data_IF_506115501688
#
_entry.id   IF_506115501688
#
_cell.length_a   1.000
_cell.length_b   1.000
_cell.length_c   1.000
_cell.angle_alpha   90.00
_cell.angle_beta   90.00
_cell.angle_gamma   90.00
#
_symmetry.space_group_name_H-M   'P 1'
#
loop_
_entity.id
_entity.type
_entity.pdbx_description
1 polymer ?
2 non-polymer ?
3 water ?
#
# COMPACT_ATOMS: atom_id res chain seq x y z
N UNK A 2 -8.96 -14.80 6.93
CA UNK A 2 -8.82 -15.20 8.33
C UNK A 2 -8.71 -14.00 9.27
N UNK A 3 -8.13 -12.91 8.76
CA UNK A 3 -7.98 -11.67 9.51
C UNK A 3 -8.82 -10.59 8.86
N UNK A 4 -9.45 -9.76 9.69
CA UNK A 4 -10.23 -8.61 9.23
C UNK A 4 -9.41 -7.34 9.47
N UNK A 5 -8.96 -6.73 8.38
CA UNK A 5 -8.18 -5.51 8.44
C UNK A 5 -9.01 -4.23 8.58
N UNK A 6 -10.33 -4.35 8.65
CA UNK A 6 -11.20 -3.18 8.66
C UNK A 6 -10.79 -2.22 9.78
N UNK A 7 -10.72 -0.95 9.46
CA UNK A 7 -10.39 0.05 10.45
C UNK A 7 -9.89 1.33 9.83
N UNK A 8 -9.86 2.38 10.63
CA UNK A 8 -9.16 3.61 10.29
C UNK A 8 -7.84 3.61 11.06
N UNK A 9 -6.77 3.47 10.30
CA UNK A 9 -5.44 3.24 10.85
C UNK A 9 -4.56 4.47 10.63
N UNK A 10 -4.02 5.03 11.71
CA UNK A 10 -3.24 6.26 11.61
C UNK A 10 -1.75 5.96 11.56
N UNK A 11 -1.02 6.67 10.70
CA UNK A 11 0.42 6.44 10.54
C UNK A 11 1.27 6.78 11.77
N UNK A 12 2.09 5.83 12.18
CA UNK A 12 3.09 6.02 13.23
C UNK A 12 4.51 6.04 12.68
N UNK A 13 4.78 5.21 11.67
CA UNK A 13 6.11 5.00 11.14
C UNK A 13 6.08 5.08 9.62
N UNK A 14 7.11 5.70 9.05
CA UNK A 14 7.27 5.77 7.62
C UNK A 14 8.76 5.89 7.32
N UNK A 15 9.40 4.78 6.97
CA UNK A 15 10.83 4.70 6.75
C UNK A 15 11.12 4.44 5.28
N UNK A 16 12.01 5.26 4.71
CA UNK A 16 12.51 5.08 3.35
C UNK A 16 11.48 5.35 2.25
N UNK A 17 10.51 6.21 2.54
CA UNK A 17 9.47 6.55 1.56
C UNK A 17 10.04 7.32 0.37
N UNK A 18 10.94 8.27 0.61
CA UNK A 18 11.53 9.04 -0.47
C UNK A 18 12.23 8.15 -1.48
N UNK A 19 13.02 7.21 -0.96
CA UNK A 19 13.78 6.28 -1.80
C UNK A 19 12.85 5.37 -2.62
N UNK A 20 11.75 4.94 -2.01
CA UNK A 20 10.73 4.17 -2.69
C UNK A 20 10.15 4.98 -3.85
N UNK A 21 9.78 6.23 -3.59
CA UNK A 21 9.20 7.05 -4.65
C UNK A 21 10.22 7.35 -5.73
N UNK A 22 11.48 7.57 -5.34
CA UNK A 22 12.51 7.86 -6.32
C UNK A 22 12.67 6.68 -7.29
N UNK A 23 12.59 5.46 -6.75
CA UNK A 23 12.70 4.28 -7.59
C UNK A 23 11.52 4.13 -8.56
N UNK A 24 10.40 4.82 -8.29
CA UNK A 24 9.27 4.85 -9.22
C UNK A 24 9.37 6.04 -10.21
N UNK A 25 10.50 6.75 -10.18
CA UNK A 25 10.77 7.87 -11.09
C UNK A 25 9.89 9.09 -10.82
N UNK A 26 9.34 9.18 -9.62
CA UNK A 26 8.59 10.34 -9.21
C UNK A 26 9.52 11.55 -9.20
N UNK A 27 9.10 12.66 -9.79
CA UNK A 27 10.01 13.80 -9.91
C UNK A 27 10.27 14.51 -8.57
N UNK A 28 11.20 15.45 -8.59
CA UNK A 28 11.65 16.11 -7.37
C UNK A 28 10.53 16.90 -6.71
N UNK A 29 9.72 17.59 -7.51
CA UNK A 29 8.63 18.41 -6.98
C UNK A 29 7.59 17.55 -6.26
N UNK A 30 7.25 16.41 -6.86
CA UNK A 30 6.23 15.52 -6.26
C UNK A 30 6.79 14.83 -5.02
N UNK A 31 8.07 14.49 -5.05
CA UNK A 31 8.72 13.90 -3.90
C UNK A 31 8.77 14.92 -2.76
N UNK A 32 8.94 16.20 -3.11
CA UNK A 32 9.01 17.26 -2.12
C UNK A 32 7.70 17.36 -1.35
N UNK A 33 6.58 17.37 -2.08
CA UNK A 33 5.29 17.44 -1.40
C UNK A 33 4.99 16.12 -0.69
N UNK A 34 5.46 15.00 -1.23
CA UNK A 34 5.18 13.73 -0.59
C UNK A 34 5.87 13.66 0.77
N UNK A 35 6.94 14.43 0.91
CA UNK A 35 7.64 14.52 2.18
C UNK A 35 6.79 15.22 3.26
N UNK A 36 5.78 15.98 2.86
CA UNK A 36 4.89 16.65 3.80
C UNK A 36 3.77 15.75 4.29
N UNK A 37 3.72 14.52 3.78
CA UNK A 37 2.57 13.63 3.99
C UNK A 37 2.79 12.56 5.06
N UNK A 38 1.70 12.20 5.73
CA UNK A 38 1.64 11.07 6.64
C UNK A 38 0.36 10.33 6.29
N UNK A 39 0.40 9.51 5.23
CA UNK A 39 -0.84 8.92 4.76
C UNK A 39 -1.37 7.88 5.74
N UNK A 40 -2.69 7.87 5.87
CA UNK A 40 -3.39 6.90 6.70
C UNK A 40 -4.00 5.79 5.88
N UNK A 41 -4.50 4.75 6.53
CA UNK A 41 -5.17 3.65 5.85
C UNK A 41 -6.58 3.50 6.36
N UNK A 42 -7.56 3.59 5.46
CA UNK A 42 -8.94 3.33 5.84
C UNK A 42 -9.34 2.09 5.05
N UNK A 43 -9.54 1.00 5.77
CA UNK A 43 -9.79 -0.28 5.14
C UNK A 43 -11.18 -0.77 5.52
N UNK A 44 -11.89 -1.27 4.52
CA UNK A 44 -13.14 -2.02 4.75
C UNK A 44 -13.03 -3.34 4.02
N UNK A 45 -13.37 -4.41 4.72
CA UNK A 45 -13.21 -5.74 4.19
C UNK A 45 -14.46 -6.56 4.46
N UNK A 46 -14.85 -7.39 3.50
CA UNK A 46 -15.85 -8.42 3.70
C UNK A 46 -15.28 -9.70 3.07
N UNK A 47 -14.68 -10.57 3.89
CA UNK A 47 -14.05 -11.77 3.38
C UNK A 47 -12.89 -11.41 2.45
N UNK A 48 -12.94 -11.93 1.22
CA UNK A 48 -11.87 -11.68 0.26
C UNK A 48 -12.05 -10.37 -0.50
N UNK A 49 -13.17 -9.68 -0.28
CA UNK A 49 -13.39 -8.37 -0.92
C UNK A 49 -12.80 -7.30 -0.01
N UNK A 50 -11.88 -6.50 -0.53
CA UNK A 50 -11.17 -5.52 0.28
C UNK A 50 -11.08 -4.18 -0.42
N UNK A 51 -11.29 -3.12 0.36
CA UNK A 51 -11.08 -1.77 -0.11
C UNK A 51 -10.04 -1.19 0.83
N UNK A 52 -8.92 -0.73 0.25
CA UNK A 52 -7.87 -0.09 1.02
C UNK A 52 -7.73 1.31 0.47
N UNK A 53 -8.14 2.28 1.27
CA UNK A 53 -8.00 3.67 0.90
C UNK A 53 -6.78 4.26 1.59
N UNK A 54 -5.78 4.67 0.81
CA UNK A 54 -4.62 5.35 1.36
C UNK A 54 -4.92 6.84 1.27
N UNK A 55 -5.04 7.48 2.43
CA UNK A 55 -5.55 8.83 2.51
C UNK A 55 -4.44 9.81 2.87
N UNK A 56 -4.32 10.88 2.09
CA UNK A 56 -3.42 11.98 2.47
C UNK A 56 -4.03 13.31 2.09
N UNK A 57 -3.46 14.38 2.63
CA UNK A 57 -3.97 15.70 2.38
C UNK A 57 -3.68 16.13 0.94
N UNK A 58 -2.74 15.47 0.27
CA UNK A 58 -2.45 15.79 -1.12
C UNK A 58 -3.37 14.99 -2.03
N UNK A 59 -3.17 13.69 -2.10
CA UNK A 59 -3.93 12.82 -2.95
C UNK A 59 -4.19 11.52 -2.20
N UNK A 60 -5.31 10.88 -2.52
CA UNK A 60 -5.59 9.54 -2.04
C UNK A 60 -5.23 8.53 -3.12
N UNK A 61 -5.01 7.29 -2.71
CA UNK A 61 -4.88 6.18 -3.66
C UNK A 61 -5.78 5.07 -3.16
N UNK A 62 -6.73 4.67 -4.01
CA UNK A 62 -7.76 3.74 -3.63
C UNK A 62 -7.54 2.39 -4.31
N UNK A 63 -7.53 1.31 -3.51
CA UNK A 63 -7.56 -0.05 -4.05
C UNK A 63 -8.90 -0.70 -3.70
N UNK A 64 -9.40 -1.52 -4.59
CA UNK A 64 -10.68 -2.20 -4.42
C UNK A 64 -10.57 -3.49 -5.23
N UNK A 65 -10.43 -4.60 -4.54
CA UNK A 65 -10.05 -5.84 -5.21
C UNK A 65 -10.58 -7.06 -4.48
N UNK A 66 -10.41 -8.21 -5.14
CA UNK A 66 -10.72 -9.50 -4.58
C UNK A 66 -9.40 -10.21 -4.34
N UNK A 67 -9.16 -10.59 -3.09
CA UNK A 67 -7.97 -11.37 -2.79
C UNK A 67 -7.98 -12.66 -3.63
N UNK A 68 -6.85 -12.95 -4.29
CA UNK A 68 -6.71 -14.15 -5.10
C UNK A 68 -6.98 -13.97 -6.58
N UNK A 69 -7.47 -12.80 -6.96
CA UNK A 69 -7.87 -12.55 -8.35
C UNK A 69 -7.04 -11.43 -8.97
N UNK A 70 -6.26 -11.79 -9.97
CA UNK A 70 -5.42 -10.82 -10.66
C UNK A 70 -6.27 -9.74 -11.33
N UNK A 71 -5.77 -8.52 -11.33
CA UNK A 71 -6.51 -7.40 -11.91
C UNK A 71 -5.55 -6.36 -12.48
N UNK A 72 -6.08 -5.53 -13.36
CA UNK A 72 -5.33 -4.42 -13.91
C UNK A 72 -5.40 -3.26 -12.94
N UNK A 73 -4.27 -2.94 -12.34
CA UNK A 73 -4.19 -1.88 -11.37
C UNK A 73 -3.71 -0.61 -12.05
N UNK A 74 -4.45 0.47 -11.81
CA UNK A 74 -4.15 1.77 -12.39
C UNK A 74 -3.59 2.64 -11.27
N UNK A 75 -2.30 2.94 -11.35
CA UNK A 75 -1.62 3.68 -10.30
C UNK A 75 -1.56 5.19 -10.57
N UNK A 76 -2.59 5.68 -11.24
CA UNK A 76 -2.79 7.11 -11.40
C UNK A 76 -2.66 7.85 -10.07
N UNK A 77 -1.85 8.90 -10.09
CA UNK A 77 -1.61 9.70 -8.91
C UNK A 77 -0.30 9.36 -8.21
N UNK A 78 0.20 8.14 -8.43
CA UNK A 78 1.47 7.72 -7.86
C UNK A 78 2.49 7.89 -8.97
N UNK A 79 2.65 6.85 -9.81
CA UNK A 79 3.52 6.96 -10.96
C UNK A 79 2.76 6.82 -12.29
N UNK A 80 1.44 6.76 -12.21
CA UNK A 80 0.57 6.70 -13.39
C UNK A 80 0.84 5.49 -14.27
N UNK A 81 1.41 4.45 -13.68
CA UNK A 81 1.60 3.21 -14.40
C UNK A 81 0.40 2.29 -14.27
N UNK A 82 0.45 1.18 -15.01
CA UNK A 82 -0.53 0.11 -14.92
C UNK A 82 0.23 -1.15 -14.63
N UNK A 83 -0.29 -1.97 -13.72
CA UNK A 83 0.32 -3.24 -13.38
C UNK A 83 -0.69 -4.38 -13.45
N UNK A 84 -0.18 -5.59 -13.64
CA UNK A 84 -0.98 -6.80 -13.50
C UNK A 84 -0.73 -7.24 -12.07
N UNK A 85 -1.73 -7.05 -11.23
CA UNK A 85 -1.56 -7.12 -9.79
C UNK A 85 -2.37 -8.23 -9.18
N UNK A 86 -1.75 -8.97 -8.27
CA UNK A 86 -2.43 -10.04 -7.55
C UNK A 86 -2.13 -9.88 -6.06
N UNK A 87 -3.19 -9.85 -5.25
CA UNK A 87 -3.06 -9.84 -3.80
C UNK A 87 -3.52 -11.21 -3.32
N UNK A 88 -2.70 -11.87 -2.50
CA UNK A 88 -3.03 -13.22 -2.05
C UNK A 88 -2.84 -13.33 -0.54
N UNK A 89 -3.58 -14.28 0.05
CA UNK A 89 -3.43 -14.63 1.46
C UNK A 89 -2.25 -15.60 1.60
N UNK A 90 -1.37 -15.25 2.51
CA UNK A 90 -0.23 -16.08 2.87
C UNK A 90 -0.47 -16.23 4.37
N UNK A 91 -1.33 -17.17 4.73
CA UNK A 91 -1.84 -17.24 6.09
C UNK A 91 -2.69 -16.02 6.42
N UNK A 92 -2.31 -15.32 7.49
CA UNK A 92 -2.99 -14.08 7.91
C UNK A 92 -2.39 -12.83 7.29
N UNK A 93 -1.33 -13.01 6.49
CA UNK A 93 -0.68 -11.90 5.81
C UNK A 93 -1.18 -11.75 4.39
N UNK A 94 -1.15 -10.53 3.91
CA UNK A 94 -1.48 -10.22 2.53
C UNK A 94 -0.22 -9.91 1.75
N UNK A 95 -0.06 -10.62 0.63
CA UNK A 95 1.08 -10.46 -0.26
C UNK A 95 0.58 -9.93 -1.60
N UNK A 96 1.22 -8.89 -2.10
CA UNK A 96 0.83 -8.28 -3.36
C UNK A 96 2.00 -8.25 -4.32
N UNK A 97 1.80 -8.80 -5.51
CA UNK A 97 2.77 -8.70 -6.60
C UNK A 97 2.18 -7.79 -7.68
N UNK A 98 2.96 -6.80 -8.11
CA UNK A 98 2.55 -5.84 -9.12
C UNK A 98 3.45 -6.01 -10.33
N UNK A 99 2.99 -6.78 -11.30
CA UNK A 99 3.80 -7.05 -12.48
C UNK A 99 3.75 -5.89 -13.45
N UNK A 100 4.91 -5.50 -13.99
CA UNK A 100 4.98 -4.37 -14.89
C UNK A 100 6.41 -3.91 -15.10
N UNK A 101 6.58 -2.62 -15.33
CA UNK A 101 7.87 -2.06 -15.73
C UNK A 101 8.93 -2.25 -14.67
N UNK A 102 8.59 -1.97 -13.43
CA UNK A 102 9.56 -2.05 -12.35
C UNK A 102 9.65 -3.46 -11.81
N UNK A 103 10.88 -3.93 -11.67
CA UNK A 103 11.11 -5.22 -11.07
C UNK A 103 10.87 -5.20 -9.57
N UNK A 104 10.39 -6.32 -9.06
CA UNK A 104 10.27 -6.52 -7.63
C UNK A 104 9.28 -5.57 -6.96
N UNK A 105 8.25 -5.17 -7.68
CA UNK A 105 7.26 -4.23 -7.18
C UNK A 105 6.14 -4.98 -6.47
N UNK A 106 5.87 -4.62 -5.22
CA UNK A 106 4.75 -5.23 -4.52
C UNK A 106 4.75 -4.77 -3.08
N UNK A 107 4.02 -5.49 -2.24
CA UNK A 107 3.91 -5.12 -0.84
C UNK A 107 3.42 -6.30 -0.01
N UNK A 108 3.61 -6.19 1.29
CA UNK A 108 3.14 -7.18 2.23
C UNK A 108 2.48 -6.43 3.41
N UNK A 109 1.30 -6.86 3.80
CA UNK A 109 0.53 -6.22 4.86
C UNK A 109 0.12 -7.26 5.90
N UNK A 110 0.26 -6.93 7.18
CA UNK A 110 -0.09 -7.85 8.24
C UNK A 110 -0.36 -7.09 9.53
N UNK A 111 -1.05 -7.75 10.45
CA UNK A 111 -1.28 -7.18 11.77
C UNK A 111 -0.41 -7.91 12.80
N UNK A 112 0.27 -7.16 13.64
CA UNK A 112 0.97 -7.70 14.80
C UNK A 112 0.41 -7.02 16.02
N UNK A 113 -0.27 -7.78 16.88
CA UNK A 113 -0.89 -7.18 18.03
C UNK A 113 -1.90 -6.14 17.57
N UNK A 114 -1.73 -4.89 17.98
CA UNK A 114 -2.66 -3.85 17.55
C UNK A 114 -2.06 -2.92 16.51
N UNK A 115 -1.01 -3.37 15.83
CA UNK A 115 -0.36 -2.60 14.77
C UNK A 115 -0.60 -3.17 13.40
N UNK A 116 -0.92 -2.30 12.45
CA UNK A 116 -0.94 -2.64 11.05
C UNK A 116 0.45 -2.36 10.47
N UNK A 117 1.07 -3.39 9.91
CA UNK A 117 2.38 -3.29 9.28
C UNK A 117 2.25 -3.38 7.77
N UNK A 118 3.01 -2.54 7.08
CA UNK A 118 3.08 -2.55 5.63
C UNK A 118 4.54 -2.43 5.21
N UNK A 119 4.96 -3.34 4.33
CA UNK A 119 6.25 -3.24 3.68
C UNK A 119 6.01 -3.05 2.20
N UNK A 120 6.45 -1.92 1.65
CA UNK A 120 6.34 -1.66 0.22
C UNK A 120 7.69 -1.87 -0.42
N UNK A 121 7.71 -2.52 -1.57
CA UNK A 121 8.95 -2.84 -2.24
C UNK A 121 8.94 -2.46 -3.72
N UNK A 122 10.11 -2.05 -4.21
CA UNK A 122 10.31 -1.90 -5.65
C UNK A 122 11.81 -1.82 -5.91
N UNK A 123 12.27 -2.58 -6.90
CA UNK A 123 13.67 -2.58 -7.30
C UNK A 123 14.63 -2.67 -6.11
N UNK A 124 14.31 -3.52 -5.15
CA UNK A 124 15.19 -3.76 -4.03
C UNK A 124 15.11 -2.73 -2.90
N UNK A 125 14.30 -1.71 -3.11
CA UNK A 125 14.06 -0.70 -2.07
C UNK A 125 12.92 -1.19 -1.20
N UNK A 126 13.06 -1.02 0.11
CA UNK A 126 12.03 -1.41 1.07
C UNK A 126 11.60 -0.17 1.86
N UNK A 127 10.30 0.12 1.86
CA UNK A 127 9.73 1.17 2.67
C UNK A 127 8.87 0.50 3.74
N UNK A 128 9.10 0.89 5.01
CA UNK A 128 8.38 0.34 6.14
C UNK A 128 7.40 1.35 6.69
N UNK A 129 6.13 0.95 6.81
CA UNK A 129 5.10 1.78 7.42
C UNK A 129 4.37 0.98 8.49
N UNK A 130 4.03 1.66 9.58
CA UNK A 130 3.29 1.06 10.69
C UNK A 130 2.19 2.03 11.08
N UNK A 131 1.03 1.48 11.40
CA UNK A 131 -0.17 2.27 11.69
C UNK A 131 -0.83 1.70 12.93
N UNK A 132 -1.65 2.51 13.59
CA UNK A 132 -2.45 2.08 14.74
C UNK A 132 -3.78 2.79 14.70
N UNK A 133 -4.84 2.10 15.11
CA UNK A 133 -6.13 2.76 15.31
C UNK A 133 -6.02 3.63 16.56
N UNK A 134 -6.86 4.66 16.64
CA UNK A 134 -6.84 5.54 17.81
C UNK A 134 -7.77 4.96 18.88
N UNK A 135 -7.20 4.55 20.01
CA UNK A 135 -7.97 3.99 21.12
C UNK A 135 -8.56 5.07 22.02
#
# INVERSE_FOLDING_TARGET
MPVDFTGYWKMLVNENFEEYLRALDVNVALRKIANLLKPDKEIVQDGDHMIIRTLSTFRNYIMDFQVGKEFEEDLTGIDDRKCMTTVSWDGDKLQCVQKGEKEGRGWTQWIEGDELHLEMRVEGVVCKQVFKKVQ
#
